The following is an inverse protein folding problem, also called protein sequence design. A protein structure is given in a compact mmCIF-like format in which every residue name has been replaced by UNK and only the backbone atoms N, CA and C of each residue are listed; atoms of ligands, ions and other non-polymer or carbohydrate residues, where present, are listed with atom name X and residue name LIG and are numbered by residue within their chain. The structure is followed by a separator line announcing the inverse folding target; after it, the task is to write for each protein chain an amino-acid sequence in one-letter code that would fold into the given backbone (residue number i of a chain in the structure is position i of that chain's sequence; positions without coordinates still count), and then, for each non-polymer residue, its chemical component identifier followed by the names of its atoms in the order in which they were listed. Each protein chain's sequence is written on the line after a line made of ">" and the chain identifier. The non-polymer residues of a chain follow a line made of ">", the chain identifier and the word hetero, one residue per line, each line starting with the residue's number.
data_IF_221798802525
#
_entry.id   IF_221798802525
#
_cell.length_a   1.000
_cell.length_b   1.000
_cell.length_c   1.000
_cell.angle_alpha   90.00
_cell.angle_beta   90.00
_cell.angle_gamma   90.00
#
_symmetry.space_group_name_H-M   'P 1'
#
loop_
_entity.id
_entity.type
_entity.pdbx_description
1 polymer ?
#
# COMPACT_ATOMS: atom_id res chain seq x y z
N UNK A 1 9.56 -16.46 -17.99
CA UNK A 1 10.20 -15.76 -16.97
C UNK A 1 9.53 -15.46 -15.53
N UNK A 2 10.91 -16.44 -14.73
CA UNK A 2 10.77 -16.68 -13.39
C UNK A 2 10.62 -15.74 -12.43
N UNK A 3 9.89 -15.67 -11.76
CA UNK A 3 10.27 -14.75 -10.56
C UNK A 3 10.70 -15.30 -8.83
N UNK A 4 11.38 -14.45 -8.65
CA UNK A 4 11.93 -15.06 -6.90
C UNK A 4 11.46 -13.69 -5.64
N UNK A 5 10.84 -14.09 -4.64
CA UNK A 5 10.67 -13.08 -3.24
C UNK A 5 11.58 -13.26 -2.25
N UNK A 6 12.51 -12.40 -2.01
CA UNK A 6 13.87 -12.77 -1.43
C UNK A 6 13.68 -11.30 0.18
N UNK A 7 13.27 -12.46 1.03
CA UNK A 7 13.00 -11.75 2.61
C UNK A 7 14.33 -11.85 2.95
N UNK A 8 15.03 -10.66 3.43
CA UNK A 8 16.19 -10.16 4.08
C UNK A 8 16.13 -9.41 4.90
N UNK A 9 17.72 -9.20 5.41
CA UNK A 9 17.81 -8.77 6.83
C UNK A 9 18.00 -6.82 6.06
N UNK A 10 17.64 -5.49 6.70
CA UNK A 10 17.50 -4.41 6.02
C UNK A 10 19.40 -4.14 5.73
N UNK A 11 20.09 -4.64 6.72
CA UNK A 11 21.82 -4.32 6.33
C UNK A 11 22.55 -4.51 5.21
N UNK A 12 21.60 -5.86 4.44
CA UNK A 12 22.46 -6.18 3.42
C UNK A 12 21.77 -5.82 2.72
N UNK A 13 20.77 -5.35 2.54
CA UNK A 13 20.04 -4.20 0.89
C UNK A 13 20.63 -3.97 0.31
N UNK A 14 21.64 -3.26 0.24
CA UNK A 14 22.42 -2.71 -0.65
C UNK A 14 23.25 -3.50 -1.20
N UNK A 15 24.04 -4.92 -1.06
CA UNK A 15 24.60 -5.78 -1.41
C UNK A 15 23.85 -6.42 -2.64
N UNK A 16 22.93 -6.27 -1.93
CA UNK A 16 21.64 -7.32 -2.98
C UNK A 16 21.09 -6.48 -3.74
N UNK A 17 21.32 -4.95 -3.68
CA UNK A 17 20.90 -4.37 -4.59
C UNK A 17 22.04 -4.04 -5.60
N UNK A 18 23.23 -4.16 -5.23
CA UNK A 18 24.99 -4.27 -6.31
C UNK A 18 24.92 -5.56 -6.60
N UNK A 19 24.13 -6.48 -6.84
CA UNK A 19 24.38 -7.84 -6.89
C UNK A 19 23.14 -7.91 -8.37
N UNK A 20 21.94 -7.55 -7.83
CA UNK A 20 21.34 -7.43 -8.86
C UNK A 20 21.50 -6.58 -10.22
N UNK A 21 21.69 -5.13 -9.99
CA UNK A 21 22.29 -4.14 -11.00
C UNK A 21 23.34 -4.90 -11.53
N UNK A 22 24.46 -5.59 -11.62
CA UNK A 22 25.24 -6.73 -12.41
C UNK A 22 24.42 -7.00 -13.58
N UNK A 23 22.91 -7.45 -13.61
CA UNK A 23 22.54 -8.07 -14.68
C UNK A 23 22.13 -7.01 -15.60
N UNK A 24 22.02 -7.79 -16.99
CA UNK A 24 21.39 -6.62 -17.73
C UNK A 24 20.14 -6.50 -17.43
N UNK A 25 19.37 -5.27 -17.84
CA UNK A 25 17.90 -5.48 -18.22
C UNK A 25 16.96 -6.52 -18.71
N UNK A 26 17.96 -6.73 -19.73
CA UNK A 26 16.70 -7.76 -20.46
C UNK A 26 16.77 -9.44 -19.44
N UNK A 27 18.11 -9.46 -18.84
CA UNK A 27 18.52 -10.94 -17.93
C UNK A 27 17.55 -10.97 -16.52
N UNK A 28 17.47 -9.79 -16.04
CA UNK A 28 16.90 -9.54 -14.75
C UNK A 28 16.32 -8.05 -14.47
N UNK A 29 14.90 -8.32 -14.48
CA UNK A 29 13.89 -7.30 -14.11
C UNK A 29 13.85 -7.13 -12.61
N UNK A 30 14.27 -5.87 -11.91
CA UNK A 30 13.72 -5.67 -10.25
C UNK A 30 11.98 -4.98 -10.53
N UNK A 31 10.99 -6.02 -10.55
CA UNK A 31 10.06 -5.78 -10.51
C UNK A 31 9.21 -5.45 -9.00
N UNK A 32 8.74 -4.21 -9.17
CA UNK A 32 7.91 -3.47 -7.93
C UNK A 32 6.98 -4.72 -7.52
N UNK A 33 6.44 -5.06 -6.88
CA UNK A 33 5.95 -6.74 -6.43
C UNK A 33 4.34 -5.60 -6.61
N UNK A 34 4.50 -4.90 -6.33
CA UNK A 34 2.54 -4.22 -6.12
C UNK A 34 2.94 -2.66 -6.27
N UNK A 35 2.26 -1.88 -7.40
CA UNK A 35 2.84 -0.13 -7.49
C UNK A 35 1.81 0.36 -6.17
N UNK A 36 0.90 -0.13 -5.97
CA UNK A 36 -0.29 0.43 -5.18
C UNK A 36 0.34 0.19 -3.58
N UNK A 37 1.51 -0.80 -3.43
CA UNK A 37 1.98 -1.21 -2.15
C UNK A 37 2.32 -0.05 -1.28
N UNK A 38 3.31 1.00 -1.86
CA UNK A 38 3.38 2.40 -1.49
C UNK A 38 2.27 3.22 -1.12
N UNK A 39 1.30 3.04 -1.88
CA UNK A 39 0.55 4.24 -1.74
C UNK A 39 -0.59 3.70 -0.61
N UNK A 40 -0.84 2.31 -0.50
CA UNK A 40 -1.85 2.24 0.40
C UNK A 40 -0.79 2.10 1.85
N UNK A 41 0.29 1.71 2.21
CA UNK A 41 1.21 2.03 3.10
C UNK A 41 1.15 3.34 3.36
N UNK A 42 1.10 4.72 2.36
CA UNK A 42 1.11 5.77 3.21
C UNK A 42 -0.38 5.72 3.39
N UNK A 43 -1.56 5.83 2.38
CA UNK A 43 -2.64 5.98 3.08
C UNK A 43 -3.04 5.54 4.76
N UNK A 44 -3.00 4.19 4.89
CA UNK A 44 -2.73 3.27 6.21
C UNK A 44 -2.15 4.23 7.55
N UNK A 45 -1.05 4.94 7.08
CA UNK A 45 -0.32 5.34 7.79
C UNK A 45 -0.67 6.67 8.45
N UNK A 46 -1.47 7.25 7.28
CA UNK A 46 -1.89 9.06 7.31
C UNK A 46 -3.16 8.06 8.41
N UNK A 47 -3.48 7.10 8.56
CA UNK A 47 -5.24 6.86 8.78
C UNK A 47 -4.78 7.02 10.47
N UNK A 48 -3.76 5.63 10.51
CA UNK A 48 -3.05 5.46 12.07
C UNK A 48 -2.51 7.50 12.49
N UNK A 49 -1.87 8.21 11.58
CA UNK A 49 -1.53 9.39 12.07
C UNK A 49 -2.88 10.38 12.94
N UNK A 50 -4.08 10.48 12.08
CA UNK A 50 -5.07 11.10 12.23
C UNK A 50 -5.75 10.63 13.71
N UNK A 51 -5.94 8.88 13.88
CA UNK A 51 -6.12 8.53 15.05
C UNK A 51 -5.39 8.48 16.55
N UNK A 52 -4.23 8.45 16.10
CA UNK A 52 -3.05 8.86 17.43
C UNK A 52 -3.53 10.53 17.34
N UNK A 53 -3.36 11.22 16.77
CA UNK A 53 -3.27 12.88 17.03
C UNK A 53 -5.10 13.42 16.88
N UNK A 54 -5.73 12.37 17.45
CA UNK A 54 -7.13 12.35 17.65
C UNK A 54 -8.02 13.39 17.09
N UNK A 55 -7.56 13.35 15.45
CA UNK A 55 -8.33 14.02 14.41
C UNK A 55 -8.97 13.22 13.48
N UNK A 56 -9.28 11.92 14.03
CA UNK A 56 -9.75 10.75 13.28
C UNK A 56 -11.18 11.35 13.59
N UNK A 57 -12.35 11.51 12.33
CA UNK A 57 -13.45 11.37 12.42
C UNK A 57 -14.29 9.72 12.73
N UNK A 58 -15.23 9.46 13.48
CA UNK A 58 -15.85 8.67 13.81
C UNK A 58 -17.15 7.89 13.52
N UNK A 59 -17.68 7.21 12.92
CA UNK A 59 -19.59 7.20 12.85
C UNK A 59 -19.71 6.16 13.66
N UNK A 60 -21.26 6.45 14.36
CA UNK A 60 -21.31 5.08 14.62
C UNK A 60 -22.06 4.13 13.42
N UNK A 61 -22.69 2.65 13.58
CA UNK A 61 -22.98 2.00 12.79
C UNK A 61 -24.45 2.78 12.18
N UNK A 62 -25.02 3.64 12.96
CA UNK A 62 -26.67 4.40 12.13
C UNK A 62 -25.98 5.50 11.84
N UNK A 63 -25.46 6.28 11.84
CA UNK A 63 -24.44 7.31 11.20
C UNK A 63 -23.98 6.82 9.69
N UNK A 64 -23.27 5.66 10.00
CA UNK A 64 -22.72 4.83 8.70
C UNK A 64 -23.64 4.70 7.68
N UNK A 65 -24.72 3.92 8.33
CA UNK A 65 -26.09 3.24 7.67
C UNK A 65 -26.94 4.04 6.63
N UNK A 66 -26.77 5.41 7.48
CA UNK A 66 -27.22 6.75 7.03
C UNK A 66 -26.46 7.41 5.76
N UNK A 67 -25.36 7.39 6.06
CA UNK A 67 -24.10 7.90 5.15
C UNK A 67 -24.01 6.62 3.68
N UNK A 68 -24.28 5.50 4.07
CA UNK A 68 -24.03 4.65 2.96
C UNK A 68 -25.09 4.49 2.11
N UNK A 69 -26.54 4.65 2.59
CA UNK A 69 -27.99 4.68 1.75
C UNK A 69 -27.94 6.32 1.35
N UNK A 70 -27.33 7.63 1.86
CA UNK A 70 -27.20 8.46 0.64
C UNK A 70 -26.42 8.51 -0.33
N UNK A 71 -24.92 7.66 0.08
CA UNK A 71 -24.18 7.42 -1.36
C UNK A 71 -24.63 6.91 -2.62
N UNK A 72 -24.93 5.43 -1.76
CA UNK A 72 -25.72 4.74 -2.96
C UNK A 72 -27.44 5.13 -3.46
N UNK A 73 -28.22 5.72 -3.45
CA UNK A 73 -28.98 6.33 -3.84
C UNK A 73 -28.86 7.37 -5.26
N UNK A 74 -27.91 8.12 -4.50
CA UNK A 74 -26.92 9.23 -5.44
C UNK A 74 -26.92 8.67 -7.22
N UNK A 75 -26.96 7.08 -7.00
CA UNK A 75 -26.40 6.10 -8.22
C UNK A 75 -27.13 4.75 -8.44
N UNK A 76 -28.07 5.25 -7.83
CA UNK A 76 -29.46 4.30 -8.14
C UNK A 76 -30.45 5.06 -8.74
N UNK A 77 -30.43 4.82 -10.40
CA UNK A 77 -31.67 4.85 -11.27
C UNK A 77 -32.71 4.23 -11.06
#
# INVERSE_FOLDING_TARGET
>A
METIRLEFQPNIKAKILELLSSFSSDELKIVQENPEFEQTKNMLQSRIDKINNGTAVYSTFDELDVLLEETISKYED
#
